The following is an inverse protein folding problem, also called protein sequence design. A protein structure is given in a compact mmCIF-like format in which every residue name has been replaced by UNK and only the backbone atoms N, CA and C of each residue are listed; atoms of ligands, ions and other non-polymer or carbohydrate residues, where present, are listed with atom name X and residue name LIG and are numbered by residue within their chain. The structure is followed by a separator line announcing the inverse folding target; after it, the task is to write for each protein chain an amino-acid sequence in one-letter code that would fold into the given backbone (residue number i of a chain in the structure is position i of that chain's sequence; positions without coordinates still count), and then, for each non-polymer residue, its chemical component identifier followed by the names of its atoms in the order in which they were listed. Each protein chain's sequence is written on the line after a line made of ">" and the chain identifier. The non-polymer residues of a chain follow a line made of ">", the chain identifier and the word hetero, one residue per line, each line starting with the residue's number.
data_IF_106857687968
#
_entry.id   IF_106857687968
#
_cell.length_a   1.000
_cell.length_b   1.000
_cell.length_c   1.000
_cell.angle_alpha   90.00
_cell.angle_beta   90.00
_cell.angle_gamma   90.00
#
_symmetry.space_group_name_H-M   'P 1'
#
loop_
_entity.id
_entity.type
_entity.pdbx_description
1 polymer ?
#
# COMPACT_ATOMS: atom_id res chain seq x y z
N UNK A 1 -13.25 -15.75 -8.02
CA UNK A 1 -12.91 -14.51 -8.23
C UNK A 1 -11.68 -13.95 -8.62
N UNK A 2 -12.18 -13.22 -9.59
CA UNK A 2 -10.67 -12.75 -10.21
C UNK A 2 -9.59 -12.04 -9.88
N UNK A 3 -8.70 -12.55 -8.97
CA UNK A 3 -8.06 -12.04 -8.54
C UNK A 3 -7.03 -10.72 -9.11
N UNK A 4 -7.02 -10.58 -10.39
CA UNK A 4 -6.47 -9.22 -10.90
C UNK A 4 -7.04 -8.22 -10.61
N UNK A 5 -8.70 -8.02 -10.34
CA UNK A 5 -9.35 -7.05 -10.99
C UNK A 5 -10.31 -6.63 -9.46
N UNK A 6 -10.07 -7.37 -8.53
CA UNK A 6 -10.79 -7.92 -7.36
C UNK A 6 -9.92 -6.29 -6.47
N UNK A 7 -10.65 -5.54 -5.65
CA UNK A 7 -10.09 -4.77 -4.80
C UNK A 7 -9.63 -5.29 -3.63
N UNK A 8 -8.83 -5.40 -3.09
CA UNK A 8 -8.13 -6.21 -2.21
C UNK A 8 -9.18 -5.87 -0.67
N UNK A 9 -9.23 -4.82 -0.35
CA UNK A 9 -10.30 -4.33 0.40
C UNK A 9 -11.72 -5.11 0.35
N UNK A 10 -11.87 -5.68 -0.38
CA UNK A 10 -12.82 -6.49 -0.51
C UNK A 10 -13.13 -7.68 -0.09
N UNK A 11 -11.80 -8.12 -0.39
CA UNK A 11 -11.47 -9.41 -0.08
C UNK A 11 -11.32 -9.90 1.45
N UNK A 12 -12.21 -10.40 2.26
CA UNK A 12 -11.68 -11.24 3.98
C UNK A 12 -10.37 -11.28 3.84
N UNK A 13 -9.72 -11.05 4.71
CA UNK A 13 -8.48 -11.24 5.34
C UNK A 13 -7.72 -13.02 5.29
N UNK A 14 -8.94 -13.50 5.64
CA UNK A 14 -8.64 -15.23 5.47
C UNK A 14 -8.16 -15.90 4.37
N UNK A 15 -8.70 -15.14 3.78
CA UNK A 15 -8.23 -15.79 2.01
C UNK A 15 -7.19 -14.90 1.38
N UNK A 16 -6.47 -14.13 2.12
CA UNK A 16 -5.10 -13.73 1.71
C UNK A 16 -4.05 -14.29 1.06
N UNK A 17 -3.86 -15.44 2.04
CA UNK A 17 -2.96 -16.62 1.60
C UNK A 17 -3.35 -17.06 0.68
N UNK A 18 -4.34 -17.74 0.05
CA UNK A 18 -5.09 -18.39 -1.05
C UNK A 18 -4.64 -17.13 -2.50
N UNK A 19 -4.98 -16.00 -1.96
CA UNK A 19 -4.99 -14.95 -3.25
C UNK A 19 -3.50 -14.56 -3.40
N UNK A 20 -2.30 -14.97 -2.94
CA UNK A 20 -1.53 -14.50 -2.89
C UNK A 20 -0.73 -15.55 -4.03
N UNK A 21 -1.11 -17.09 -3.08
CA UNK A 21 -0.36 -17.79 -4.10
C UNK A 21 -1.25 -18.64 -5.72
N UNK A 22 -2.45 -17.85 -5.67
CA UNK A 22 -2.97 -17.77 -7.12
C UNK A 22 -1.99 -16.79 -8.08
N UNK A 23 -1.85 -15.30 -6.90
CA UNK A 23 -1.20 -14.69 -7.73
C UNK A 23 0.04 -14.99 -7.75
N UNK A 24 1.12 -15.64 -7.18
CA UNK A 24 2.49 -16.33 -7.59
C UNK A 24 2.37 -16.83 -8.73
N UNK A 25 1.36 -18.00 -9.09
CA UNK A 25 1.30 -18.82 -9.52
C UNK A 25 1.19 -17.91 -11.27
N UNK A 26 0.22 -16.94 -11.29
CA UNK A 26 -0.29 -16.70 -12.25
C UNK A 26 0.43 -15.21 -13.18
N UNK A 27 1.40 -15.34 -11.98
CA UNK A 27 3.44 -14.27 -12.24
C UNK A 27 3.60 -15.21 -12.75
N UNK A 28 3.98 -16.62 -12.51
CA UNK A 28 5.01 -17.52 -13.30
C UNK A 28 4.50 -17.62 -14.65
N UNK A 29 3.19 -18.03 -14.77
CA UNK A 29 2.30 -18.11 -16.14
C UNK A 29 2.68 -17.01 -17.18
N UNK A 30 2.90 -15.76 -16.21
CA UNK A 30 2.95 -14.59 -17.58
C UNK A 30 3.98 -14.18 -17.49
N UNK A 31 5.04 -14.82 -16.94
CA UNK A 31 7.20 -14.16 -17.19
C UNK A 31 7.22 -15.41 -18.04
N UNK A 32 6.74 -16.01 -17.94
CA UNK A 32 7.22 -17.32 -18.97
C UNK A 32 6.39 -17.69 -20.30
N UNK A 33 5.34 -16.80 -20.34
CA UNK A 33 4.38 -16.77 -21.67
C UNK A 33 4.05 -18.27 -21.76
N UNK A 34 3.49 -19.03 -20.62
CA UNK A 34 3.10 -20.47 -21.25
C UNK A 34 1.75 -20.25 -21.99
N UNK A 35 1.70 -20.71 -23.13
CA UNK A 35 0.52 -20.93 -23.55
C UNK A 35 -0.23 -22.01 -23.44
N UNK A 36 -0.13 -22.99 -22.80
CA UNK A 36 -0.67 -23.99 -22.41
C UNK A 36 -1.38 -23.96 -20.80
N UNK A 37 -0.72 -23.21 -20.35
CA UNK A 37 -1.36 -22.46 -18.71
C UNK A 37 -2.01 -21.12 -19.38
N UNK A 38 -1.70 -20.06 -20.18
CA UNK A 38 -2.95 -18.79 -20.51
C UNK A 38 -4.23 -18.76 -20.41
N UNK A 39 -4.41 -20.14 -21.11
CA UNK A 39 -6.22 -20.20 -20.84
C UNK A 39 -6.34 -20.84 -19.57
N UNK A 40 -6.18 -21.68 -18.50
CA UNK A 40 -6.48 -21.90 -17.67
C UNK A 40 -6.42 -20.40 -16.97
N UNK A 41 -6.03 -19.40 -16.96
CA UNK A 41 -6.38 -18.32 -16.11
C UNK A 41 -6.99 -17.38 -17.19
N UNK A 42 -7.74 -18.12 -17.98
CA UNK A 42 -8.59 -16.65 -18.89
C UNK A 42 -8.01 -16.12 -20.00
N UNK A 43 -7.14 -15.96 -20.17
CA UNK A 43 -6.15 -15.36 -21.12
C UNK A 43 -6.49 -16.41 -22.58
N UNK A 44 -6.66 -16.30 -23.30
CA UNK A 44 -6.99 -16.88 -24.98
C UNK A 44 -6.47 -16.05 -25.86
N UNK A 45 -5.77 -16.20 -26.57
CA UNK A 45 -5.41 -15.76 -28.28
C UNK A 45 -6.24 -15.81 -28.70
N UNK A 46 -7.11 -16.84 -29.04
CA UNK A 46 -8.51 -16.68 -29.77
C UNK A 46 -9.62 -16.10 -29.64
N UNK A 47 -9.87 -15.57 -28.05
CA UNK A 47 -10.97 -14.91 -27.83
C UNK A 47 -10.53 -13.30 -27.87
N UNK A 48 -9.17 -12.86 -28.42
CA UNK A 48 -9.27 -11.61 -28.25
C UNK A 48 -9.66 -10.58 -29.78
N UNK A 49 -10.35 -9.67 -29.69
CA UNK A 49 -11.04 -8.89 -30.67
C UNK A 49 -9.86 -8.54 -31.90
N UNK A 50 -10.00 -8.21 -32.89
CA UNK A 50 -9.31 -8.41 -33.76
C UNK A 50 -8.91 -6.39 -34.06
N UNK A 51 -7.39 -6.64 -33.97
CA UNK A 51 -6.63 -5.37 -33.75
C UNK A 51 -6.00 -5.30 -32.39
N UNK A 52 -5.85 -5.94 -31.47
CA UNK A 52 -5.74 -6.05 -30.23
C UNK A 52 -4.19 -6.66 -29.81
N UNK A 53 -3.28 -5.65 -29.81
CA UNK A 53 -1.84 -6.65 -29.21
C UNK A 53 -2.26 -7.52 -28.45
N UNK A 54 -1.77 -8.92 -28.54
CA UNK A 54 -1.74 -9.74 -27.70
C UNK A 54 -0.39 -9.66 -26.50
N UNK A 55 0.35 -9.86 -27.08
CA UNK A 55 1.90 -9.18 -26.16
C UNK A 55 1.72 -7.72 -25.15
N UNK A 56 1.00 -6.51 -25.78
CA UNK A 56 0.60 -5.59 -25.00
C UNK A 56 -0.31 -5.87 -23.95
N UNK A 57 -1.31 -6.83 -24.35
CA UNK A 57 -1.99 -7.45 -23.07
C UNK A 57 -1.55 -8.24 -22.36
N UNK A 58 -0.40 -9.42 -22.67
CA UNK A 58 0.46 -10.23 -21.88
C UNK A 58 0.92 -9.26 -20.39
N UNK A 59 1.77 -8.14 -21.29
CA UNK A 59 2.11 -6.99 -20.23
C UNK A 59 1.60 -6.34 -19.46
N UNK A 60 0.69 -5.81 -20.03
CA UNK A 60 -0.26 -5.23 -18.95
C UNK A 60 -1.10 -6.17 -17.84
N UNK A 61 -1.11 -7.23 -17.87
CA UNK A 61 -1.51 -8.64 -16.98
C UNK A 61 -0.56 -8.44 -16.08
N UNK A 62 0.53 -8.57 -16.54
CA UNK A 62 1.82 -9.07 -15.94
C UNK A 62 2.39 -7.81 -14.67
N UNK A 63 1.74 -6.45 -15.32
CA UNK A 63 2.19 -4.83 -14.74
C UNK A 63 0.77 -5.51 -13.45
N UNK A 64 -0.63 -5.44 -13.70
CA UNK A 64 -1.34 -6.22 -12.68
C UNK A 64 -1.00 -6.71 -11.82
N UNK A 65 -0.27 -8.23 -12.01
CA UNK A 65 -0.23 -9.05 -11.36
C UNK A 65 0.88 -8.33 -10.09
N UNK A 66 1.77 -8.07 -10.37
CA UNK A 66 2.82 -7.43 -9.68
C UNK A 66 2.50 -6.56 -8.82
N UNK A 67 1.35 -5.61 -9.14
CA UNK A 67 0.92 -4.39 -8.43
C UNK A 67 -0.27 -5.11 -7.35
N UNK A 68 -0.88 -6.03 -7.90
CA UNK A 68 -1.87 -6.90 -6.95
C UNK A 68 -1.00 -7.53 -6.35
N UNK A 69 -0.27 -8.22 -6.32
CA UNK A 69 0.29 -8.92 -5.59
C UNK A 69 1.20 -8.20 -4.31
N UNK A 70 1.56 -7.28 -4.44
CA UNK A 70 1.97 -6.36 -3.75
C UNK A 70 1.02 -5.73 -2.94
N UNK A 71 -0.09 -5.31 -2.99
CA UNK A 71 -0.67 -5.07 -2.37
C UNK A 71 -1.48 -6.58 -1.06
N UNK A 72 -2.03 -7.19 -1.48
CA UNK A 72 -1.81 -8.69 -0.79
C UNK A 72 -1.30 -8.72 0.14
N UNK A 73 0.26 -9.02 -0.69
CA UNK A 73 1.62 -8.80 0.92
C UNK A 73 1.60 -8.01 1.58
N UNK A 74 0.84 -6.42 1.55
CA UNK A 74 1.14 -5.40 2.30
C UNK A 74 0.15 -5.63 2.93
N UNK A 75 -1.59 -5.83 3.03
CA UNK A 75 -2.23 -6.19 4.07
C UNK A 75 -2.49 -7.14 4.66
N UNK A 76 -1.52 -8.33 4.23
CA UNK A 76 -1.46 -9.54 4.88
C UNK A 76 -1.14 -9.18 6.17
N UNK A 77 -1.34 -10.14 7.21
CA UNK A 77 -1.24 -10.26 8.67
C UNK A 77 -0.74 -11.73 8.85
N UNK A 78 -0.06 -11.63 9.33
CA UNK A 78 1.48 -10.36 9.34
C UNK A 78 1.89 -9.88 8.03
N UNK A 79 2.39 -8.79 8.21
CA UNK A 79 2.66 -7.55 6.97
C UNK A 79 3.31 -8.70 6.24
N UNK A 80 3.53 -8.99 4.65
CA UNK A 80 4.50 -9.52 3.89
C UNK A 80 5.08 -8.76 3.10
N UNK A 81 5.16 -7.42 2.95
CA UNK A 81 5.99 -6.01 2.21
C UNK A 81 7.49 -6.36 2.35
N UNK A 82 7.65 -6.76 3.19
CA UNK A 82 9.48 -6.91 2.70
C UNK A 82 9.44 -7.98 1.12
N UNK A 83 8.86 -9.14 1.24
CA UNK A 83 8.80 -9.84 0.61
C UNK A 83 8.26 -9.38 -1.51
N UNK A 84 7.34 -8.52 -1.24
CA UNK A 84 6.96 -7.77 -2.41
C UNK A 84 8.08 -7.17 -3.08
N UNK A 85 9.26 -7.10 -2.35
CA UNK A 85 10.17 -5.88 -3.24
C UNK A 85 10.33 -6.66 -4.63
N UNK A 86 10.75 -7.56 -5.26
CA UNK A 86 10.64 -7.69 -6.33
C UNK A 86 9.54 -7.48 -7.00
N UNK A 87 8.38 -7.40 -6.74
CA UNK A 87 6.94 -7.36 -7.80
C UNK A 87 7.20 -5.56 -7.40
N UNK A 88 7.57 -4.64 -6.46
CA UNK A 88 7.25 -3.66 -6.51
C UNK A 88 8.57 -2.77 -7.70
N UNK A 89 9.56 -3.45 -7.82
CA UNK A 89 10.76 -2.99 -8.10
C UNK A 89 10.32 -2.99 -9.79
N UNK A 90 10.03 -4.20 -10.23
CA UNK A 90 8.96 -4.66 -11.40
C UNK A 90 8.28 -3.01 -11.85
N UNK A 91 7.41 -3.07 -11.37
CA UNK A 91 6.13 -2.34 -11.17
C UNK A 91 6.68 -0.74 -11.09
N UNK A 92 7.72 -0.35 -10.22
CA UNK A 92 8.11 0.59 -10.51
C UNK A 92 9.55 1.19 -11.52
N UNK A 93 9.91 -0.01 -11.97
CA UNK A 93 10.99 0.40 -13.33
C UNK A 93 10.62 0.30 -14.83
N UNK A 94 9.21 -0.75 -15.28
CA UNK A 94 7.88 -0.35 -16.10
C UNK A 94 7.02 1.34 -16.31
N UNK A 95 7.65 2.17 -14.78
CA UNK A 95 6.31 3.27 -15.19
C UNK A 95 7.24 4.30 -15.46
N UNK A 96 9.11 4.17 -15.99
CA UNK A 96 9.95 5.02 -16.47
C UNK A 96 9.71 5.40 -18.07
N UNK A 97 8.59 6.75 -18.12
CA UNK A 97 8.29 7.53 -18.97
C UNK A 97 7.16 8.27 -19.42
N UNK A 98 6.24 7.79 -18.41
CA UNK A 98 4.83 8.44 -17.71
C UNK A 98 4.63 9.85 -16.77
N UNK A 99 3.28 9.92 -16.12
CA UNK A 99 3.18 10.69 -15.18
C UNK A 99 3.15 9.76 -13.86
N UNK A 100 4.57 10.03 -13.19
CA UNK A 100 4.78 8.78 -12.35
C UNK A 100 3.91 8.68 -11.20
N UNK A 101 3.07 7.84 -11.05
CA UNK A 101 2.55 7.30 -9.95
C UNK A 101 3.54 7.00 -8.72
N UNK A 102 3.05 7.69 -7.33
CA UNK A 102 3.93 7.88 -6.22
C UNK A 102 4.02 6.57 -5.38
N UNK A 103 2.27 5.96 -5.51
CA UNK A 103 2.07 4.89 -4.89
C UNK A 103 2.79 3.81 -4.60
N UNK A 104 3.47 3.10 -5.93
CA UNK A 104 4.26 2.06 -6.31
C UNK A 104 5.62 2.70 -5.33
N UNK A 105 6.20 3.72 -5.90
CA UNK A 105 7.51 4.11 -4.69
C UNK A 105 7.75 4.35 -3.55
N UNK A 106 6.72 4.97 -2.87
CA UNK A 106 6.59 5.07 -1.51
C UNK A 106 6.10 3.27 -0.43
N UNK A 107 5.92 2.35 -1.22
CA UNK A 107 5.01 1.17 -0.98
C UNK A 107 6.78 0.30 -1.36
N UNK A 108 7.45 0.56 -2.27
CA UNK A 108 8.76 -0.12 -2.34
C UNK A 108 9.66 0.60 -1.36
N UNK A 109 9.55 1.88 -0.74
CA UNK A 109 10.57 2.28 0.05
C UNK A 109 9.99 1.72 1.23
N UNK A 110 8.90 1.19 1.75
CA UNK A 110 8.49 0.73 3.15
C UNK A 110 8.74 -0.96 3.04
N UNK A 111 9.13 -1.26 2.02
CA UNK A 111 9.50 -2.77 1.66
C UNK A 111 10.71 -3.05 1.88
N UNK A 112 11.83 -1.93 1.45
CA UNK A 112 13.10 -1.75 1.73
C UNK A 112 13.47 -1.70 3.38
N UNK A 113 12.90 -0.93 3.81
CA UNK A 113 12.89 -1.04 5.63
C UNK A 113 12.60 -1.69 6.06
N UNK A 114 11.99 -2.66 5.60
CA UNK A 114 11.36 -3.66 6.49
C UNK A 114 11.99 -5.06 5.77
N UNK A 115 13.10 -5.30 4.88
CA UNK A 115 14.32 -5.81 4.07
C UNK A 115 15.00 -5.74 5.23
N UNK A 116 16.03 -6.16 6.00
CA UNK A 116 17.07 -6.46 6.58
C UNK A 116 18.29 -5.86 5.53
N UNK A 117 19.58 -5.13 5.64
CA UNK A 117 20.59 -4.78 5.07
C UNK A 117 20.00 -3.80 4.32
N UNK A 118 19.03 -3.83 4.33
CA UNK A 118 18.88 -2.35 3.09
C UNK A 118 17.84 -1.00 3.44
N UNK A 119 17.87 -0.62 4.89
CA UNK A 119 17.48 0.36 5.67
C UNK A 119 17.91 1.74 4.89
N UNK A 120 19.26 1.32 4.23
CA UNK A 120 20.36 2.88 3.64
C UNK A 120 19.38 3.44 2.59
N UNK A 121 19.01 2.06 1.63
CA UNK A 121 18.24 2.38 1.00
C UNK A 121 16.81 2.57 0.52
N UNK A 122 16.52 2.39 1.71
CA UNK A 122 14.81 2.86 2.48
C UNK A 122 14.72 4.03 2.55
N UNK A 123 15.58 5.11 3.39
CA UNK A 123 16.29 6.15 3.91
C UNK A 123 16.82 7.01 2.63
N UNK A 124 17.12 6.81 1.51
CA UNK A 124 17.39 7.29 0.48
C UNK A 124 16.18 7.49 -0.40
N UNK A 125 15.42 6.24 0.00
CA UNK A 125 13.92 6.49 -1.18
C UNK A 125 12.89 7.39 -0.45
N UNK A 126 13.05 6.95 0.35
CA UNK A 126 12.17 8.09 1.90
C UNK A 126 12.40 9.54 1.93
N UNK A 127 13.76 9.74 1.53
CA UNK A 127 14.08 11.34 1.56
C UNK A 127 14.02 11.87 0.08
N UNK A 128 13.90 11.19 -1.02
CA UNK A 128 13.64 11.70 -2.58
C UNK A 128 12.17 11.73 -2.52
N UNK A 129 11.43 10.89 -2.01
CA UNK A 129 10.00 11.42 -1.90
C UNK A 129 8.97 11.75 -1.20
N UNK A 130 9.43 11.77 -0.13
CA UNK A 130 8.59 12.24 1.26
C UNK A 130 8.18 13.61 1.18
N UNK A 131 9.67 14.63 0.67
CA UNK A 131 9.16 16.31 0.77
C UNK A 131 8.20 16.55 -0.56
N UNK A 132 8.52 15.78 -1.38
CA UNK A 132 7.21 16.65 -2.63
C UNK A 132 6.05 16.12 -2.59
N UNK A 133 5.49 14.91 -1.71
CA UNK A 133 4.35 14.55 -1.48
C UNK A 133 3.69 15.51 -1.17
N UNK A 134 2.56 15.63 -1.60
CA UNK A 134 1.22 16.70 -1.12
C UNK A 134 0.07 15.04 -0.69
N UNK A 135 -1.10 14.95 0.03
CA UNK A 135 -2.00 14.20 0.91
C UNK A 135 -3.17 14.03 -0.32
N UNK A 136 -3.44 14.54 -1.39
CA UNK A 136 -4.21 14.51 -2.08
C UNK A 136 -3.94 14.20 -3.17
N UNK A 137 -2.67 13.58 -3.68
CA UNK A 137 -1.90 13.06 -4.59
C UNK A 137 -1.69 11.91 -4.09
N UNK A 138 -2.26 10.87 -2.65
CA UNK A 138 -1.24 9.91 -2.18
C UNK A 138 -2.41 9.00 -1.39
N UNK A 139 -3.27 9.05 -1.98
CA UNK A 139 -4.77 7.71 -1.50
C UNK A 139 -4.31 7.73 0.52
N UNK A 140 -4.34 8.97 0.86
CA UNK A 140 -3.90 9.27 2.30
C UNK A 140 -3.72 8.33 3.41
N UNK A 141 -4.77 7.46 2.93
CA UNK A 141 -3.83 6.00 4.69
C UNK A 141 -2.85 5.27 3.89
N UNK A 142 -2.38 5.27 2.96
CA UNK A 142 -1.13 4.76 2.21
C UNK A 142 0.25 5.37 2.84
N UNK A 143 0.15 6.72 2.28
CA UNK A 143 0.77 7.80 2.56
C UNK A 143 0.98 7.57 4.38
N UNK A 144 0.23 8.25 5.04
CA UNK A 144 0.30 8.13 6.42
C UNK A 144 1.14 6.88 6.59
N UNK A 145 0.72 5.57 6.44
CA UNK A 145 1.38 4.75 6.72
C UNK A 145 2.58 4.20 6.02
N UNK A 146 3.08 4.93 4.84
CA UNK A 146 4.58 4.99 4.60
C UNK A 146 5.38 6.48 5.21
N UNK A 147 4.84 7.21 5.84
CA UNK A 147 5.66 8.46 6.65
C UNK A 147 5.80 7.75 7.99
N UNK A 148 4.64 7.20 8.65
CA UNK A 148 4.92 6.17 9.79
C UNK A 148 6.52 5.00 9.82
N UNK A 149 6.48 4.58 8.64
CA UNK A 149 7.29 3.53 8.61
C UNK A 149 8.77 4.36 8.28
N UNK A 150 8.93 5.37 7.65
CA UNK A 150 9.58 6.33 7.90
C UNK A 150 10.35 6.60 9.11
N UNK A 151 9.42 7.15 10.18
CA UNK A 151 9.67 7.34 11.22
C UNK A 151 10.17 6.26 12.05
N UNK A 152 9.72 5.32 12.10
CA UNK A 152 10.29 4.48 12.70
C UNK A 152 11.47 3.50 12.16
N UNK A 153 12.03 3.95 11.42
CA UNK A 153 13.16 3.81 9.94
C UNK A 153 14.39 4.83 10.88
N UNK A 154 13.67 6.18 11.05
CA UNK A 154 14.45 6.67 11.08
C UNK A 154 14.95 6.89 13.04
N UNK A 155 13.75 6.72 14.04
CA UNK A 155 14.28 5.76 14.73
C UNK A 155 15.29 4.91 15.17
N UNK A 156 14.89 3.91 14.63
CA UNK A 156 16.44 2.65 14.52
C UNK A 156 17.67 2.98 14.03
N UNK A 157 17.90 4.13 13.28
CA UNK A 157 18.95 4.38 12.22
C UNK A 157 19.78 6.02 13.75
N UNK A 158 19.09 6.22 14.33
CA UNK A 158 19.13 6.77 15.44
C UNK A 158 19.28 8.41 15.53
N UNK A 159 18.28 8.61 13.62
CA UNK A 159 17.93 10.06 13.40
C UNK A 159 17.09 10.31 14.40
N UNK A 160 16.91 10.54 15.76
CA UNK A 160 15.76 11.40 16.60
C UNK A 160 15.16 12.58 15.82
N UNK A 161 16.19 13.50 15.74
CA UNK A 161 15.49 15.01 14.84
C UNK A 161 14.80 14.65 14.09
N UNK A 162 15.14 14.10 12.61
CA UNK A 162 14.30 13.75 11.68
C UNK A 162 12.86 12.74 11.70
N UNK A 163 12.98 11.78 12.72
CA UNK A 163 11.85 11.13 13.96
C UNK A 163 10.90 11.79 14.03
N UNK A 164 11.36 13.11 14.86
CA UNK A 164 10.50 13.88 15.89
C UNK A 164 9.53 14.77 14.38
N UNK A 165 10.65 15.08 13.81
CA UNK A 165 10.24 15.83 12.60
C UNK A 165 8.89 15.30 11.88
N UNK A 166 8.62 14.47 11.55
CA UNK A 166 8.02 13.06 11.32
C UNK A 166 6.59 13.04 11.70
N UNK A 167 6.73 12.33 13.29
CA UNK A 167 5.85 12.80 14.17
C UNK A 167 4.75 13.73 13.93
N UNK A 168 5.77 15.02 14.60
CA UNK A 168 5.14 16.32 14.50
C UNK A 168 3.81 16.45 13.59
N UNK A 169 4.65 16.17 12.48
CA UNK A 169 3.95 16.70 11.02
C UNK A 169 2.69 15.14 11.07
N UNK A 170 2.75 14.28 11.61
CA UNK A 170 1.76 13.57 11.37
C UNK A 170 0.42 13.81 12.83
N UNK A 171 0.87 14.08 13.80
CA UNK A 171 0.08 14.54 14.76
C UNK A 171 -0.72 16.13 14.25
N UNK A 172 0.17 17.03 13.65
CA UNK A 172 -0.33 17.99 13.18
C UNK A 172 -1.44 17.74 11.60
N UNK A 173 -1.33 16.49 11.00
CA UNK A 173 -2.00 16.60 9.73
C UNK A 173 -3.48 16.19 10.16
N UNK A 174 -3.31 14.83 10.93
CA UNK A 174 -4.53 14.25 11.95
C UNK A 174 -5.58 15.65 12.40
N UNK A 175 -4.87 16.70 13.27
CA UNK A 175 -5.63 17.76 13.83
C UNK A 175 -5.92 18.46 13.24
N UNK A 176 -5.62 19.39 12.10
CA UNK A 176 -5.83 19.84 10.81
C UNK A 176 -6.53 19.05 10.01
N UNK A 177 -6.98 17.88 10.00
CA UNK A 177 -7.92 17.14 9.13
C UNK A 177 -8.97 16.53 9.65
N UNK A 178 -10.01 16.88 10.80
CA UNK A 178 -10.77 16.54 11.98
C UNK A 178 -11.80 15.52 11.21
N UNK A 179 -11.92 15.52 9.52
CA UNK A 179 -13.17 15.02 8.86
C UNK A 179 -12.19 14.30 7.80
N UNK A 180 -11.41 14.45 7.84
CA UNK A 180 -10.89 13.44 6.20
C UNK A 180 -10.64 11.69 6.65
N UNK A 181 -10.19 11.48 8.04
CA UNK A 181 -10.12 10.15 8.34
C UNK A 181 -10.63 9.60 9.73
N UNK A 182 -11.38 8.63 10.03
CA UNK A 182 -11.89 8.21 11.22
C UNK A 182 -10.48 7.87 12.29
N UNK A 183 -10.72 8.10 13.32
CA UNK A 183 -9.23 7.00 14.53
C UNK A 183 -8.72 5.98 13.67
N UNK A 184 -9.86 5.10 13.94
CA UNK A 184 -9.44 4.13 13.53
C UNK A 184 -8.31 3.54 12.13
N UNK A 185 -8.81 4.74 11.54
CA UNK A 185 -8.01 4.21 10.39
C UNK A 185 -6.89 5.03 10.03
N UNK A 186 -6.82 5.56 10.71
CA UNK A 186 -5.44 6.76 11.38
C UNK A 186 -4.66 6.07 12.55
N UNK A 187 -5.19 5.42 12.98
CA UNK A 187 -4.33 4.05 14.27
C UNK A 187 -3.93 2.89 13.60
N UNK A 188 -4.68 2.77 12.01
CA UNK A 188 -4.54 1.09 10.63
C UNK A 188 -3.15 1.66 10.33
N UNK A 189 -3.07 3.23 10.11
CA UNK A 189 -1.85 3.94 9.35
C UNK A 189 -0.76 4.00 10.09
N UNK A 190 -0.90 4.43 11.43
CA UNK A 190 0.57 5.27 12.10
C UNK A 190 0.64 3.50 13.03
N UNK A 191 -0.33 2.67 13.57
CA UNK A 191 0.41 1.89 14.32
C UNK A 191 1.29 0.51 13.41
N UNK A 192 2.15 -0.02 14.17
CA UNK A 192 2.41 -1.43 13.54
C UNK A 192 1.59 -2.47 14.08
N UNK A 193 1.85 -4.20 13.76
CA UNK A 193 1.29 -5.05 14.12
C UNK A 193 1.52 -5.25 15.56
N UNK A 194 0.43 -5.45 16.51
CA UNK A 194 0.63 -5.63 18.12
C UNK A 194 0.47 -4.29 19.00
N UNK A 195 0.66 -3.27 17.90
CA UNK A 195 0.84 -1.58 18.24
C UNK A 195 -0.28 -1.93 19.04
N UNK A 196 -0.75 -1.03 20.59
CA UNK A 196 -1.91 -0.74 20.96
C UNK A 196 -1.57 0.85 20.95
N UNK A 197 -0.42 1.36 21.24
CA UNK A 197 -0.31 3.00 20.88
C UNK A 197 1.16 3.24 20.56
N UNK A 198 1.40 4.50 20.44
CA UNK A 198 2.61 5.04 19.80
C UNK A 198 2.64 6.14 20.44
N UNK A 199 3.96 6.83 20.16
CA UNK A 199 4.15 8.17 20.67
C UNK A 199 3.54 9.24 19.29
N UNK A 200 3.03 8.75 17.90
CA UNK A 200 2.60 9.45 17.29
C UNK A 200 0.78 9.81 17.72
N UNK A 201 0.20 8.13 18.20
CA UNK A 201 -1.03 8.61 19.01
C UNK A 201 -0.87 9.40 20.49
N UNK A 202 -0.16 8.85 21.13
CA UNK A 202 0.37 9.93 22.50
C UNK A 202 -0.07 11.07 22.07
N UNK A 203 0.61 11.71 21.40
CA UNK A 203 0.81 13.07 20.78
C UNK A 203 -0.59 13.94 20.38
N UNK A 204 -1.62 13.47 20.24
CA UNK A 204 -3.31 14.17 19.54
C UNK A 204 -3.59 13.86 20.91
N UNK A 205 -3.90 15.26 21.40
CA UNK A 205 -4.56 15.73 22.47
C UNK A 205 -6.26 14.84 22.29
N UNK A 206 -6.55 14.45 23.38
CA UNK A 206 -8.00 13.42 23.24
C UNK A 206 -8.47 12.58 21.80
N UNK A 207 -7.29 11.59 21.77
CA UNK A 207 -7.48 11.12 20.32
C UNK A 207 -8.52 9.78 20.10
N UNK A 208 -9.26 10.37 19.10
CA UNK A 208 -10.56 9.17 19.12
C UNK A 208 -11.78 10.00 19.98
N UNK A 209 -11.85 10.60 20.82
CA UNK A 209 -13.24 11.35 22.01
C UNK A 209 -13.90 11.93 21.38
N UNK A 210 -14.81 11.39 21.98
CA UNK A 210 -16.49 11.51 21.00
C UNK A 210 -16.81 11.36 19.71
N UNK A 211 -15.56 10.69 19.19
CA UNK A 211 -15.93 10.16 17.82
C UNK A 211 -16.72 9.05 17.65
N UNK A 212 -17.88 8.79 17.11
CA UNK A 212 -18.82 7.07 16.78
C UNK A 212 -18.47 6.97 15.56
N UNK A 213 -17.83 5.86 15.71
CA UNK A 213 -17.47 5.24 13.97
C UNK A 213 -18.70 3.83 13.96
N UNK A 214 -19.49 4.64 12.30
CA UNK A 214 -20.85 3.49 12.25
C UNK A 214 -20.01 2.33 11.07
N UNK A 215 -20.00 1.14 11.65
CA UNK A 215 -19.79 0.21 10.78
C UNK A 215 -20.91 0.55 9.58
N UNK A 216 -20.03 0.00 8.22
CA UNK A 216 -21.02 0.42 7.05
C UNK A 216 -21.80 1.58 6.70
N UNK A 217 -21.02 2.45 5.93
CA UNK A 217 -21.38 3.81 5.72
C UNK A 217 -22.62 3.56 4.24
N UNK A 218 -23.80 3.75 4.98
CA UNK A 218 -25.34 3.86 3.71
C UNK A 218 -24.66 4.24 2.35
N UNK A 219 -23.84 4.87 2.14
CA UNK A 219 -23.22 5.66 1.00
C UNK A 219 -21.61 4.74 0.72
N UNK A 220 -21.49 4.14 -0.63
CA UNK A 220 -20.68 3.47 -0.43
C UNK A 220 -18.84 4.34 -0.56
N UNK A 221 -18.30 3.97 0.41
CA UNK A 221 -16.79 4.49 0.34
C UNK A 221 -16.32 5.58 1.36
N UNK A 222 -17.39 5.97 2.51
CA UNK A 222 -16.60 6.54 3.56
C UNK A 222 -16.86 5.80 4.84
N UNK A 223 -16.37 5.85 5.87
CA UNK A 223 -16.88 5.66 6.65
C UNK A 223 -17.64 7.17 7.13
N UNK A 224 -18.56 6.83 8.02
CA UNK A 224 -18.98 8.23 8.19
C UNK A 224 -19.08 8.41 9.88
N UNK A 225 -18.36 9.02 10.32
CA UNK A 225 -17.72 9.43 11.66
C UNK A 225 -18.38 11.20 12.25
N UNK A 226 -19.16 10.98 12.85
CA UNK A 226 -19.88 12.30 13.97
C UNK A 226 -18.66 12.67 15.24
N UNK A 227 -18.52 13.73 15.19
CA UNK A 227 -17.82 13.84 16.68
C UNK A 227 -18.78 14.74 16.95
N UNK A 228 -18.96 14.24 18.53
CA UNK A 228 -19.57 15.19 19.29
C UNK A 228 -18.93 16.37 20.45
N UNK A 229 -19.16 17.70 19.83
CA UNK A 229 -18.57 18.46 20.88
C UNK A 229 -18.99 18.54 22.47
#
# INVERSE_FOLDING_TARGET
>A
MDPLNVAVRSVPQEHYAKAIELLEELREVLETRDEARLPEVGITRDQMPPGVDYDAVLDDNLDKCHWQLSQFKKYAKPTLIASALPNLDFVVNRAQGGKRDVIPIYTRAVALARTPEREAEALEEFEKIMPDLSIPEMGQVSALWARAEWWRLLLRQGKVQKAKEQEEWLQDWYQSHPYAMPPSKFAEAVLDEGEETNAILDGIPDFGKGVVELPGGMFGGMNAFIRFG
#
